data_IF_943350491792
#
_entry.id   IF_943350491792
#
_cell.length_a   1.000
_cell.length_b   1.000
_cell.length_c   1.000
_cell.angle_alpha   90.00
_cell.angle_beta   90.00
_cell.angle_gamma   90.00
#
_symmetry.space_group_name_H-M   'P 1'
#
loop_
_entity.id
_entity.type
_entity.pdbx_description
1 polymer ?
#
# COMPACT_ATOMS: atom_id res chain seq x y z
N UNK A 1 -42.95 -10.51 5.29
CA UNK A 1 -42.28 -10.05 6.36
C UNK A 1 -40.99 -10.12 5.78
N UNK A 2 -40.16 -8.35 5.24
CA UNK A 2 -39.01 -8.62 4.73
C UNK A 2 -37.81 -9.10 5.74
N UNK A 3 -36.74 -10.58 5.51
CA UNK A 3 -35.96 -10.29 6.09
C UNK A 3 -35.05 -8.86 6.09
N UNK A 4 -34.66 -8.45 6.64
CA UNK A 4 -33.67 -7.56 6.56
C UNK A 4 -31.79 -8.23 7.10
N UNK A 5 -31.77 -8.90 6.22
CA UNK A 5 -30.52 -9.82 6.18
C UNK A 5 -29.99 -9.53 5.06
N UNK A 6 -28.74 -8.68 4.95
CA UNK A 6 -27.91 -8.92 4.06
C UNK A 6 -27.95 -10.18 3.04
N UNK A 7 -27.89 -10.51 1.38
CA UNK A 7 -28.10 -11.42 1.04
C UNK A 7 -26.82 -12.52 1.40
N UNK A 8 -27.14 -13.67 1.01
CA UNK A 8 -25.85 -14.48 1.95
C UNK A 8 -25.03 -14.61 1.18
N UNK A 9 -25.08 -13.92 0.09
CA UNK A 9 -23.94 -14.17 -1.74
C UNK A 9 -22.97 -12.15 -0.77
N UNK A 10 -23.71 -11.73 0.09
CA UNK A 10 -23.13 -10.66 1.06
C UNK A 10 -22.48 -11.33 2.00
N UNK A 11 -22.45 -12.62 2.38
CA UNK A 11 -21.80 -13.26 3.65
C UNK A 11 -20.80 -13.77 3.55
N UNK A 12 -19.46 -12.99 3.48
CA UNK A 12 -18.03 -13.32 3.89
C UNK A 12 -17.48 -11.75 3.80
N UNK A 13 -16.84 -11.55 4.62
CA UNK A 13 -15.81 -10.33 5.01
C UNK A 13 -14.27 -11.41 4.37
N UNK A 14 -14.25 -12.09 3.36
CA UNK A 14 -13.61 -12.81 2.77
C UNK A 14 -12.23 -11.33 2.33
N UNK A 15 -11.18 -12.32 2.44
CA UNK A 15 -9.96 -11.54 2.05
C UNK A 15 -9.53 -12.42 0.80
N UNK A 16 -10.53 -12.68 0.12
CA UNK A 16 -10.27 -13.67 -1.38
C UNK A 16 -10.49 -12.45 -2.10
N UNK A 17 -11.46 -11.63 -2.40
CA UNK A 17 -11.73 -10.91 -3.36
C UNK A 17 -10.47 -9.86 -3.31
N UNK A 18 -9.36 -9.42 -1.75
CA UNK A 18 -8.21 -8.81 -2.57
C UNK A 18 -7.23 -9.73 -3.04
N UNK A 19 -7.39 -10.77 -2.43
CA UNK A 19 -6.32 -12.22 -3.33
C UNK A 19 -6.89 -12.24 -4.69
N UNK A 20 -7.91 -12.24 -5.48
CA UNK A 20 -8.08 -12.20 -6.59
C UNK A 20 -7.21 -10.69 -6.97
N UNK A 21 -7.26 -9.69 -6.60
CA UNK A 21 -7.07 -7.99 -6.48
C UNK A 21 -5.56 -8.28 -6.74
N UNK A 22 -4.91 -9.00 -5.77
CA UNK A 22 -3.81 -8.96 -5.87
C UNK A 22 -3.23 -10.12 -6.85
N UNK A 23 -3.22 -11.30 -6.97
CA UNK A 23 -2.83 -11.79 -8.20
C UNK A 23 -2.96 -11.38 -9.50
N UNK A 24 -4.25 -11.38 -9.62
CA UNK A 24 -4.64 -10.09 -11.51
C UNK A 24 -3.85 -9.03 -11.51
N UNK A 25 -3.79 -8.08 -10.94
CA UNK A 25 -3.13 -6.76 -10.72
C UNK A 25 -2.22 -6.18 -10.07
N UNK A 26 -2.16 -6.69 -9.03
CA UNK A 26 -1.37 -5.68 -7.74
C UNK A 26 0.42 -6.41 -8.34
N UNK A 27 0.20 -7.76 -7.99
CA UNK A 27 1.64 -8.72 -8.19
C UNK A 27 2.37 -8.50 -9.23
N UNK A 28 1.74 -8.36 -10.63
CA UNK A 28 2.12 -7.82 -11.38
C UNK A 28 2.65 -6.62 -12.36
N UNK A 29 1.98 -5.66 -11.44
CA UNK A 29 2.54 -4.09 -11.28
C UNK A 29 3.52 -3.96 -10.31
N UNK A 30 3.61 -5.20 -9.14
CA UNK A 30 5.02 -4.98 -8.62
C UNK A 30 5.67 -5.46 -9.07
N UNK A 31 5.75 -6.90 -9.80
CA UNK A 31 6.99 -7.14 -10.64
C UNK A 31 7.31 -6.34 -11.85
N UNK A 32 6.67 -5.25 -12.41
CA UNK A 32 6.80 -4.43 -13.52
C UNK A 32 7.26 -3.53 -13.06
N UNK A 33 7.03 -3.00 -11.80
CA UNK A 33 7.87 -1.25 -10.64
C UNK A 33 9.14 -1.93 -10.29
N UNK A 34 9.37 -3.46 -9.98
CA UNK A 34 10.44 -3.32 -9.39
C UNK A 34 11.45 -4.06 -10.32
N UNK A 35 11.33 -4.51 -11.89
CA UNK A 35 12.17 -4.30 -13.04
C UNK A 35 12.37 -3.20 -13.51
N UNK A 36 11.86 -2.20 -13.47
CA UNK A 36 11.62 -0.92 -13.49
C UNK A 36 12.88 -0.02 -12.69
N UNK A 37 12.97 -0.10 -11.64
CA UNK A 37 13.38 -0.12 -10.51
C UNK A 37 14.93 -0.28 -10.75
N UNK A 38 15.03 -1.91 -10.74
CA UNK A 38 16.52 -2.48 -11.18
C UNK A 38 17.09 -2.24 -12.14
N UNK A 39 16.27 -1.59 -13.36
CA UNK A 39 16.71 -1.12 -14.60
C UNK A 39 16.75 0.47 -14.81
N UNK A 40 17.00 1.24 -13.05
CA UNK A 40 17.05 2.85 -13.04
C UNK A 40 16.02 3.54 -13.50
N UNK A 41 14.93 2.86 -13.99
CA UNK A 41 13.93 3.47 -15.22
C UNK A 41 13.02 4.70 -13.93
N UNK A 42 12.79 5.98 -14.45
CA UNK A 42 11.82 6.93 -13.55
C UNK A 42 10.93 6.22 -13.05
N UNK A 43 10.01 5.67 -14.05
CA UNK A 43 8.79 4.90 -14.06
C UNK A 43 8.58 4.17 -12.25
N UNK A 44 10.36 3.86 -12.39
CA UNK A 44 10.08 2.78 -11.36
C UNK A 44 10.27 3.14 -9.89
N UNK A 45 10.73 4.18 -9.89
CA UNK A 45 11.14 5.49 -8.63
C UNK A 45 9.99 6.06 -8.19
N UNK A 46 8.76 6.16 -9.43
CA UNK A 46 7.59 6.82 -9.20
C UNK A 46 6.07 5.71 -8.57
N UNK A 47 6.49 4.64 -9.38
CA UNK A 47 5.54 3.75 -9.21
C UNK A 47 5.71 2.82 -7.66
N UNK A 48 7.37 3.06 -7.45
CA UNK A 48 7.59 1.91 -5.84
C UNK A 48 6.47 2.59 -4.54
N UNK A 49 6.42 4.05 -4.58
CA UNK A 49 6.30 4.60 -3.08
C UNK A 49 4.77 4.28 -3.46
N UNK A 50 3.98 4.63 -5.03
CA UNK A 50 2.70 4.74 -4.61
C UNK A 50 2.43 2.64 -4.39
N UNK A 51 2.66 1.70 -5.37
CA UNK A 51 2.39 0.16 -4.84
C UNK A 51 2.51 -0.07 -3.66
N UNK A 52 3.49 0.23 -2.66
CA UNK A 52 3.95 0.33 -1.35
C UNK A 52 3.08 0.51 -0.41
N UNK A 53 2.48 2.31 -0.47
CA UNK A 53 1.65 2.45 -0.09
C UNK A 53 0.07 2.09 -0.32
N UNK A 54 -0.40 1.85 -1.43
CA UNK A 54 -1.53 0.65 -1.48
C UNK A 54 -1.37 -0.31 -1.09
N UNK A 55 0.17 -1.41 -0.71
CA UNK A 55 -0.32 -2.48 -0.15
C UNK A 55 -0.49 -2.13 1.37
N UNK A 56 0.59 -1.11 2.10
CA UNK A 56 0.06 -1.01 3.53
C UNK A 56 -1.21 -0.32 3.72
N UNK A 57 -2.32 0.12 3.17
CA UNK A 57 -3.73 0.57 2.68
C UNK A 57 -4.22 -0.92 2.99
N UNK A 58 -4.38 -2.16 2.21
CA UNK A 58 -4.71 -2.86 1.72
C UNK A 58 -4.79 -4.25 3.14
N UNK A 59 -3.08 -4.09 3.88
CA UNK A 59 -3.11 -4.63 4.90
C UNK A 59 -3.95 -4.09 6.43
N UNK A 60 -3.86 -2.86 6.42
CA UNK A 60 -4.74 -2.00 7.41
C UNK A 60 -6.12 -2.43 6.95
N UNK A 61 -6.57 -2.43 6.18
CA UNK A 61 -7.95 -3.22 5.59
C UNK A 61 -8.27 -4.26 6.03
N UNK A 62 -7.69 -5.47 5.44
CA UNK A 62 -7.63 -6.72 5.89
C UNK A 62 -7.56 -6.91 7.17
N UNK A 63 -6.50 -6.46 7.87
CA UNK A 63 -6.85 -6.21 9.61
C UNK A 63 -7.96 -5.79 10.34
N UNK A 64 -8.30 -4.66 9.29
CA UNK A 64 -9.96 -4.49 10.46
C UNK A 64 -10.68 -5.43 9.95
N UNK A 65 -11.13 -5.99 8.47
CA UNK A 65 -12.24 -7.22 8.44
C UNK A 65 -11.81 -8.39 9.39
N UNK A 66 -10.49 -8.81 9.64
CA UNK A 66 -10.56 -9.42 10.79
C UNK A 66 -10.77 -8.88 12.13
N UNK A 67 -10.79 -7.90 12.69
CA UNK A 67 -11.35 -7.47 14.10
C UNK A 67 -12.84 -7.26 13.58
N UNK A 68 -13.53 -6.88 12.79
CA UNK A 68 -14.71 -6.78 12.62
C UNK A 68 -15.70 -8.35 12.84
N UNK A 69 -15.05 -9.38 12.25
CA UNK A 69 -15.34 -10.88 12.36
C UNK A 69 -14.91 -11.16 13.70
N UNK A 70 -14.30 -10.76 14.16
CA UNK A 70 -14.22 -11.03 15.91
C UNK A 70 -15.28 -10.37 16.50
N UNK A 71 -15.68 -9.13 16.17
CA UNK A 71 -16.64 -8.63 17.19
C UNK A 71 -18.19 -9.10 16.69
N UNK A 72 -18.10 -9.99 15.65
CA UNK A 72 -19.16 -10.69 15.10
C UNK A 72 -19.64 -12.18 15.58
N UNK A 73 -18.55 -12.54 16.62
CA UNK A 73 -18.55 -13.93 16.93
C UNK A 73 -18.61 -14.69 15.70
N UNK A 74 -18.00 -14.56 14.35
CA UNK A 74 -18.02 -15.18 13.75
C UNK A 74 -16.60 -16.43 13.82
N UNK A 75 -16.98 -17.71 13.77
CA UNK A 75 -16.12 -18.51 14.41
C UNK A 75 -14.88 -18.78 13.22
N UNK A 76 -13.74 -18.05 12.80
CA UNK A 76 -12.62 -18.08 12.32
C UNK A 76 -11.10 -18.92 12.94
N UNK A 77 -10.50 -20.23 12.13
CA UNK A 77 -10.26 -20.60 12.68
C UNK A 77 -8.36 -19.87 12.88
N UNK A 78 -7.86 -20.39 14.12
CA UNK A 78 -6.17 -19.91 13.95
C UNK A 78 -5.60 -19.99 12.95
N UNK A 79 -5.98 -21.04 12.39
CA UNK A 79 -5.26 -21.47 10.65
C UNK A 79 -5.23 -20.63 9.86
N UNK A 80 -7.11 -20.04 9.26
CA UNK A 80 -7.48 -19.47 8.36
C UNK A 80 -6.69 -17.94 8.48
N UNK A 81 -6.83 -17.65 9.92
CA UNK A 81 -6.43 -16.07 10.01
C UNK A 81 -4.74 -16.01 9.92
N UNK A 82 -3.73 -17.07 10.42
CA UNK A 82 -2.83 -17.31 10.04
C UNK A 82 -2.44 -17.17 8.40
N UNK A 83 -3.45 -17.79 7.51
CA UNK A 83 -2.87 -18.15 6.10
C UNK A 83 -3.60 -16.92 5.75
N UNK A 84 -4.65 -16.31 5.96
CA UNK A 84 -5.21 -15.01 5.18
C UNK A 84 -5.02 -13.41 5.56
N UNK A 85 -3.89 -13.34 6.41
CA UNK A 85 -4.01 -12.36 7.22
C UNK A 85 -2.52 -11.70 7.81
N UNK A 86 -1.68 -12.63 8.58
CA UNK A 86 -0.28 -12.60 8.42
C UNK A 86 0.44 -12.21 7.53
N UNK A 87 0.34 -12.84 5.90
CA UNK A 87 0.81 -12.31 5.15
C UNK A 87 0.83 -10.51 4.99
N UNK A 88 -0.25 -10.28 5.32
CA UNK A 88 -0.61 -8.88 4.88
C UNK A 88 -0.27 -8.13 5.96
N UNK A 89 -0.46 -8.21 7.19
CA UNK A 89 -0.11 -7.71 8.53
C UNK A 89 1.69 -7.20 8.05
N UNK A 90 2.10 -8.59 8.16
CA UNK A 90 3.90 -8.61 7.81
C UNK A 90 3.93 -7.57 6.66
N UNK A 91 3.42 -7.94 5.78
CA UNK A 91 3.98 -7.24 4.51
C UNK A 91 3.54 -5.64 4.13
N UNK A 92 2.86 -5.19 4.76
CA UNK A 92 2.23 -3.66 5.51
C UNK A 92 2.80 -3.18 6.65
N UNK A 93 3.70 -3.89 7.28
CA UNK A 93 4.50 -3.51 8.53
C UNK A 93 5.94 -3.00 7.36
N UNK A 94 6.58 -4.30 6.78
CA UNK A 94 7.38 -3.95 6.06
C UNK A 94 7.57 -2.82 4.95
N UNK A 95 6.53 -2.63 4.15
CA UNK A 95 6.21 -1.72 3.56
C UNK A 95 6.47 -0.26 3.99
N UNK A 96 5.83 -0.49 4.82
CA UNK A 96 5.85 0.97 5.80
C UNK A 96 7.00 1.33 6.05
N UNK A 97 7.85 0.64 6.43
CA UNK A 97 9.19 0.99 6.94
C UNK A 97 10.29 1.40 5.67
N UNK A 98 9.71 0.64 4.16
CA UNK A 98 10.10 0.88 3.39
C UNK A 98 9.94 2.26 2.68
N UNK A 99 8.98 2.32 3.34
CA UNK A 99 7.86 3.92 2.40
C UNK A 99 8.91 5.04 3.47
N UNK A 100 8.61 4.61 4.54
CA UNK A 100 9.03 5.64 5.69
C UNK A 100 10.92 6.33 5.51
N UNK A 101 11.52 5.12 4.96
CA UNK A 101 12.99 5.40 4.38
C UNK A 101 12.99 5.82 2.96
N UNK A 102 12.31 5.35 2.03
CA UNK A 102 12.55 6.37 0.13
C UNK A 102 12.03 7.80 0.89
N UNK A 103 11.38 7.95 1.68
CA UNK A 103 10.25 9.76 1.96
C UNK A 103 11.79 10.76 2.92
N UNK A 104 12.38 9.43 3.67
CA UNK A 104 13.02 10.48 4.36
C UNK A 104 14.80 10.61 3.52
N UNK A 105 14.84 9.69 2.39
CA UNK A 105 15.96 10.01 1.46
C UNK A 105 15.45 11.02 0.40
N UNK A 106 14.32 11.50 0.40
CA UNK A 106 14.08 12.60 -1.00
C UNK A 106 13.73 14.25 -0.04
N UNK A 107 13.87 14.19 1.28
CA UNK A 107 13.83 15.01 2.06
C UNK A 107 14.76 16.04 2.13
N UNK A 108 16.07 15.47 2.25
CA UNK A 108 17.51 15.85 2.04
C UNK A 108 18.01 16.82 0.58
N UNK A 109 17.41 16.29 -0.44
CA UNK A 109 17.69 16.71 -2.14
C UNK A 109 16.83 18.54 -1.73
N UNK A 110 15.49 18.06 -1.54
CA UNK A 110 14.58 19.45 -1.85
C UNK A 110 15.95 20.90 -1.07
N UNK A 111 16.13 20.98 0.09
CA UNK A 111 16.57 21.71 1.10
C UNK A 111 17.93 22.27 -0.19
N UNK A 112 18.61 21.32 -1.07
CA UNK A 112 19.59 21.80 -1.87
C UNK A 112 18.99 22.57 -2.91
N UNK A 113 18.10 22.08 -3.11
CA UNK A 113 17.64 22.80 -5.04
C UNK A 113 16.83 24.39 -4.33
N UNK A 114 16.34 24.78 -2.66
CA UNK A 114 15.56 25.71 -2.61
C UNK A 114 16.87 26.59 -2.28
N UNK A 115 18.11 26.15 -1.93
CA UNK A 115 19.28 27.08 -2.00
C UNK A 115 20.18 27.54 -3.03
N UNK A 116 20.28 26.78 -4.23
CA UNK A 116 20.46 26.87 -5.78
C UNK A 116 19.85 28.07 -6.39
N UNK A 117 18.10 28.41 -5.78
CA UNK A 117 18.13 29.94 -6.71
C UNK A 117 18.54 31.09 -6.54
N UNK A 118 19.25 31.05 -7.53
CA UNK A 118 20.24 32.66 -7.49
C UNK A 118 19.15 33.84 -7.66
N UNK A 119 19.37 34.77 -6.90
CA UNK A 119 18.81 35.97 -6.58
C UNK A 119 18.69 36.80 -8.19
N UNK A 120 17.82 36.15 -9.22
CA UNK A 120 18.00 36.63 -10.74
C UNK A 120 16.98 37.85 -10.69
N UNK A 121 16.59 38.52 -9.52
CA UNK A 121 16.33 40.02 -9.65
C UNK A 121 17.58 40.97 -9.67
N UNK A 122 18.40 40.80 -9.63
CA UNK A 122 19.58 41.70 -8.92
C UNK A 122 20.17 42.01 -10.77
N UNK A 123 19.79 41.05 -12.06
CA UNK A 123 20.60 41.12 -13.54
C UNK A 123 19.32 42.31 -13.78
N UNK A 124 18.41 42.75 -13.69
CA UNK A 124 17.30 43.54 -14.82
C UNK A 124 17.28 44.61 -14.36
N UNK A 125 18.06 45.26 -13.68
CA UNK A 125 18.28 46.65 -13.13
C UNK A 125 19.63 47.44 -13.38
N UNK A 126 20.43 47.19 -14.59
CA UNK A 126 21.61 47.38 -15.07
C UNK A 126 21.11 48.21 -16.86
#
# INVERSE_FOLDING_TARGET
MFRNGAPATLGSYTTEVTAILDWGLVAPLFLWTAINLLRHRPNGFVLAPILTFFMILVGIVVLGQRLMQAFRAETVTFAETGVYVLPFVLLSAMGTVVLVNYLQTLRPNRLLLDKEEPNDKSRLSS
#
